data_IF_112587878810
#
_entry.id   IF_112587878810
#
_cell.length_a   1.000
_cell.length_b   1.000
_cell.length_c   1.000
_cell.angle_alpha   90.00
_cell.angle_beta   90.00
_cell.angle_gamma   90.00
#
_symmetry.space_group_name_H-M   'P 1'
#
loop_
_entity.id
_entity.type
_entity.pdbx_description
1 polymer ?
#
# COMPACT_ATOMS: atom_id res chain seq x y z
N UNK A 1 -10.72 -3.72 25.16
CA UNK A 1 -9.01 -3.75 24.88
C UNK A 1 -9.54 -2.96 23.98
N UNK A 2 -8.71 -1.98 24.07
CA UNK A 2 -8.95 -0.49 23.10
C UNK A 2 -7.65 -0.42 22.60
N UNK A 3 -7.41 -0.95 21.38
CA UNK A 3 -6.08 -0.66 20.23
C UNK A 3 -6.57 0.93 19.56
N UNK A 4 -5.81 1.69 20.34
CA UNK A 4 -5.69 3.12 20.52
C UNK A 4 -4.63 3.29 18.91
N UNK A 5 -5.24 2.78 17.59
CA UNK A 5 -4.24 2.98 16.49
C UNK A 5 -4.30 4.07 16.37
N UNK A 6 -3.59 4.68 16.34
CA UNK A 6 -2.98 6.15 16.24
C UNK A 6 -3.30 6.97 14.76
N UNK A 7 -3.54 8.49 15.17
CA UNK A 7 -3.58 9.40 13.68
C UNK A 7 -2.96 8.68 12.48
N UNK A 8 -3.66 8.20 11.57
CA UNK A 8 -2.96 8.18 9.60
C UNK A 8 -1.22 8.85 9.56
N UNK A 9 -0.33 8.78 8.73
CA UNK A 9 0.33 9.57 8.77
C UNK A 9 0.32 11.19 8.26
N UNK A 10 -0.70 11.40 7.39
CA UNK A 10 -1.36 12.74 6.95
C UNK A 10 -1.90 13.39 8.35
N UNK A 11 -2.52 13.07 9.17
CA UNK A 11 -2.75 13.38 10.65
C UNK A 11 -1.66 13.66 11.27
N UNK A 12 -0.70 12.43 11.68
CA UNK A 12 0.29 12.32 12.42
C UNK A 12 1.28 13.62 11.96
N UNK A 13 0.89 13.74 10.57
CA UNK A 13 2.26 14.53 9.50
C UNK A 13 1.25 16.34 10.19
N UNK A 14 0.22 16.38 9.95
CA UNK A 14 -0.61 17.78 9.95
C UNK A 14 -0.17 18.05 11.74
N UNK A 15 -0.47 16.90 12.71
CA UNK A 15 -0.26 17.79 14.06
C UNK A 15 1.22 17.76 14.79
N UNK A 16 2.74 17.15 14.09
CA UNK A 16 3.76 17.09 14.28
C UNK A 16 3.97 18.77 13.51
N UNK A 17 3.45 19.28 12.10
CA UNK A 17 4.17 20.55 11.84
C UNK A 17 3.03 21.49 12.72
N UNK A 18 2.23 21.17 13.18
CA UNK A 18 1.61 22.53 13.74
C UNK A 18 1.92 22.43 15.13
N UNK A 19 2.38 21.39 16.19
CA UNK A 19 2.83 21.25 17.05
C UNK A 19 4.82 21.96 17.09
N UNK A 20 5.42 22.01 15.93
CA UNK A 20 6.48 22.70 15.89
C UNK A 20 6.42 23.88 15.13
N UNK A 21 5.06 24.35 14.75
CA UNK A 21 4.66 25.82 13.91
C UNK A 21 5.62 25.92 12.53
N UNK A 22 6.24 24.29 12.27
CA UNK A 22 6.75 24.38 10.96
C UNK A 22 5.97 24.71 9.77
N UNK A 23 6.28 25.16 8.96
CA UNK A 23 5.69 25.69 7.00
C UNK A 23 6.10 24.01 6.16
N UNK A 24 5.33 23.49 5.61
CA UNK A 24 5.28 22.73 4.84
C UNK A 24 6.25 22.86 3.96
N UNK A 25 6.45 24.22 3.73
CA UNK A 25 7.99 24.29 2.42
C UNK A 25 9.17 24.02 3.15
N UNK A 26 9.26 24.43 4.34
CA UNK A 26 10.37 24.06 4.88
C UNK A 26 10.60 22.37 5.31
N UNK A 27 9.74 21.92 5.80
CA UNK A 27 10.01 20.30 5.98
C UNK A 27 10.14 19.47 4.18
N UNK A 28 9.66 20.54 3.44
CA UNK A 28 10.38 19.61 2.27
C UNK A 28 11.30 19.55 1.57
N UNK A 29 11.93 21.28 1.75
CA UNK A 29 13.59 21.17 1.71
C UNK A 29 14.50 20.15 2.87
N UNK A 30 14.25 20.01 3.82
CA UNK A 30 14.79 19.33 4.98
C UNK A 30 15.00 17.67 4.82
N UNK A 31 13.61 17.56 4.19
CA UNK A 31 13.19 15.96 3.73
C UNK A 31 14.18 15.73 2.21
N UNK A 32 14.13 16.87 1.31
CA UNK A 32 14.13 16.43 0.13
C UNK A 32 13.40 16.08 -0.66
N UNK A 33 12.35 16.21 -0.38
CA UNK A 33 10.89 16.33 -1.19
C UNK A 33 10.69 16.84 -1.44
N UNK A 34 9.75 17.14 -3.05
CA UNK A 34 8.60 18.43 -3.64
C UNK A 34 7.70 18.86 -2.40
N UNK A 35 7.41 19.42 -2.53
CA UNK A 35 6.72 20.89 -1.78
C UNK A 35 5.02 20.00 -2.57
N UNK A 36 4.53 20.00 -3.35
CA UNK A 36 3.95 19.88 -3.82
C UNK A 36 3.38 17.99 -3.42
N UNK A 37 4.25 17.15 -3.14
CA UNK A 37 4.51 16.24 -2.79
C UNK A 37 3.61 16.19 -1.17
N UNK A 38 4.23 16.91 -0.62
CA UNK A 38 3.64 17.16 0.97
C UNK A 38 2.06 17.97 1.43
N UNK A 39 1.89 18.62 0.11
CA UNK A 39 0.59 19.11 0.26
C UNK A 39 -0.39 18.42 0.16
N UNK A 40 0.22 17.36 -1.04
CA UNK A 40 -0.96 16.34 -1.39
C UNK A 40 -1.34 15.48 -0.23
N UNK A 41 0.06 14.92 0.23
CA UNK A 41 -0.37 14.26 1.74
C UNK A 41 -1.13 14.53 2.45
N UNK A 42 -0.86 15.86 2.83
CA UNK A 42 -1.28 16.86 4.04
C UNK A 42 -2.76 17.24 3.83
N UNK A 43 -3.14 17.36 2.22
CA UNK A 43 -4.61 18.09 2.27
C UNK A 43 -5.60 16.98 1.19
N UNK A 44 -5.24 16.13 0.59
CA UNK A 44 -5.83 15.04 0.02
C UNK A 44 -5.89 13.51 0.56
N UNK A 45 -5.40 13.12 1.24
CA UNK A 45 -4.85 12.37 2.48
C UNK A 45 -4.69 11.10 2.04
N UNK A 46 -3.72 11.25 0.56
CA UNK A 46 -3.20 10.08 -0.09
C UNK A 46 -1.67 9.30 1.00
N UNK A 47 -1.57 7.95 0.51
CA UNK A 47 -0.89 7.37 1.11
C UNK A 47 0.60 7.64 0.81
N UNK A 48 1.44 7.86 1.46
CA UNK A 48 2.61 8.51 0.75
C UNK A 48 3.49 6.80 0.55
N UNK A 49 4.12 6.58 -0.39
CA UNK A 49 5.15 5.26 -0.06
C UNK A 49 6.24 5.54 0.99
N UNK A 50 6.27 4.20 1.33
CA UNK A 50 7.01 4.30 2.42
C UNK A 50 8.81 4.81 2.40
N UNK A 51 9.10 4.74 1.49
CA UNK A 51 10.66 5.75 1.21
C UNK A 51 10.42 6.94 1.77
N UNK A 52 9.01 7.78 1.17
CA UNK A 52 8.36 9.21 0.99
C UNK A 52 8.39 9.39 3.01
N UNK A 53 7.90 8.56 3.56
CA UNK A 53 7.48 8.55 4.97
C UNK A 53 8.39 8.41 5.57
N UNK A 54 9.14 7.75 5.38
CA UNK A 54 10.88 8.09 6.20
C UNK A 54 11.89 8.91 5.96
N UNK A 55 11.39 9.62 4.92
CA UNK A 55 12.23 10.71 4.27
C UNK A 55 11.52 11.93 5.20
N UNK A 56 10.15 12.04 5.30
CA UNK A 56 9.57 12.75 6.23
C UNK A 56 9.80 12.87 7.67
N UNK A 57 9.47 11.63 8.02
CA UNK A 57 10.04 11.47 9.89
C UNK A 57 11.03 11.50 10.05
N UNK A 58 12.56 11.20 8.77
CA UNK A 58 13.55 11.42 9.81
C UNK A 58 14.16 13.28 9.76
N UNK A 59 13.47 13.71 8.93
CA UNK A 59 13.20 15.30 8.69
C UNK A 59 12.94 15.74 10.30
N UNK A 60 11.84 15.41 10.27
CA UNK A 60 10.91 16.01 11.31
C UNK A 60 12.02 15.62 12.74
N UNK A 61 12.80 14.89 12.79
CA UNK A 61 14.15 14.36 14.22
C UNK A 61 13.27 13.09 14.80
N UNK A 62 12.47 12.30 14.16
CA UNK A 62 11.83 11.31 14.41
C UNK A 62 12.68 9.91 14.26
N UNK A 63 13.52 9.55 15.16
CA UNK A 63 14.31 8.39 15.27
C UNK A 63 13.66 7.62 16.65
N UNK A 64 12.73 7.91 17.43
CA UNK A 64 11.63 6.65 17.68
C UNK A 64 10.56 6.20 16.95
N UNK A 65 9.97 4.95 17.15
CA UNK A 65 9.11 4.23 16.38
C UNK A 65 8.52 4.25 15.37
N UNK A 66 9.19 4.92 14.18
CA UNK A 66 8.59 5.04 12.72
C UNK A 66 8.70 3.89 11.99
N UNK A 67 9.09 2.17 12.77
CA UNK A 67 8.87 1.05 12.62
C UNK A 67 7.48 0.32 12.26
N UNK A 68 6.82 0.95 13.98
CA UNK A 68 5.43 0.92 14.09
C UNK A 68 4.67 1.14 12.62
N UNK A 69 4.93 2.44 12.17
CA UNK A 69 3.87 2.76 10.71
C UNK A 69 4.69 2.38 9.60
N UNK A 70 5.96 2.71 9.62
CA UNK A 70 6.30 1.63 8.42
C UNK A 70 5.59 0.06 8.23
N UNK A 71 5.87 -0.42 9.46
CA UNK A 71 5.24 -1.86 9.26
C UNK A 71 4.02 -1.53 9.10
N UNK A 72 3.00 -0.26 9.73
CA UNK A 72 1.28 -0.55 9.66
C UNK A 72 1.55 -0.32 8.33
N UNK A 73 1.94 0.58 7.28
CA UNK A 73 2.03 1.26 6.02
C UNK A 73 2.70 -0.24 4.84
N UNK A 74 3.22 -0.80 5.20
CA UNK A 74 3.70 -1.99 4.54
C UNK A 74 2.78 -3.40 4.55
N UNK A 75 2.30 -3.43 5.63
CA UNK A 75 1.10 -4.54 5.99
C UNK A 75 0.26 -3.72 5.26
N UNK A 76 -0.56 -2.33 5.48
CA UNK A 76 -1.22 -2.07 4.78
C UNK A 76 -1.59 -2.20 3.39
N UNK A 77 -0.47 -1.81 2.40
CA UNK A 77 -0.28 -1.90 1.13
C UNK A 77 -0.15 -3.63 0.70
N UNK A 78 0.50 -4.30 1.31
CA UNK A 78 0.33 -5.84 1.15
C UNK A 78 -0.34 -6.75 1.38
N UNK A 79 -1.00 -6.21 2.57
CA UNK A 79 -2.45 -6.92 3.19
C UNK A 79 -3.86 -6.33 2.97
N UNK A 80 -4.55 -6.94 2.00
CA UNK A 80 -6.32 -6.39 1.74
C UNK A 80 -6.81 -6.40 3.08
N UNK A 81 -7.13 -7.17 3.63
CA UNK A 81 -7.75 -7.06 4.94
C UNK A 81 -7.15 -5.53 5.64
N UNK A 82 -6.22 -5.21 6.08
CA UNK A 82 -5.56 -4.40 6.41
C UNK A 82 -5.99 -2.78 5.82
N UNK A 83 -5.70 -2.76 4.20
CA UNK A 83 -6.49 -1.93 3.67
C UNK A 83 -7.87 -1.89 3.81
N UNK A 84 -8.84 -2.45 3.68
CA UNK A 84 -10.27 -2.31 4.12
C UNK A 84 -10.55 -2.04 5.63
N UNK A 85 -9.65 -2.74 6.88
CA UNK A 85 -9.74 -1.99 8.07
C UNK A 85 -9.65 -0.87 8.42
N UNK A 86 -8.43 -0.42 7.56
CA UNK A 86 -8.37 1.43 7.51
C UNK A 86 -9.19 1.95 7.13
N UNK A 87 -9.55 1.70 5.73
CA UNK A 87 -10.38 2.45 4.61
C UNK A 87 -12.35 2.82 5.73
N UNK A 88 -12.18 1.67 6.22
CA UNK A 88 -13.31 1.84 7.10
C UNK A 88 -13.36 2.49 8.33
N UNK A 89 -12.25 2.48 8.93
CA UNK A 89 -12.17 3.53 10.31
C UNK A 89 -11.77 4.64 9.85
N UNK A 90 -11.16 4.83 8.61
CA UNK A 90 -10.95 6.64 8.33
C UNK A 90 -12.37 7.40 8.04
N UNK A 91 -13.84 6.32 7.77
CA UNK A 91 -14.75 7.17 7.74
C UNK A 91 -15.64 7.48 8.86
N UNK A 92 -16.02 8.83 8.97
CA UNK A 92 -16.39 9.91 9.71
C UNK A 92 -18.00 9.35 10.31
N UNK A 93 -18.66 8.71 8.93
CA UNK A 93 -19.77 8.69 9.47
C UNK A 93 -20.04 6.81 9.92
N UNK A 94 -18.78 6.12 9.93
CA UNK A 94 -19.13 5.01 10.57
C UNK A 94 -18.55 5.21 11.69
N UNK A 95 -19.06 4.38 12.93
CA UNK A 95 -18.97 4.44 14.49
C UNK A 95 -18.07 2.82 14.12
N UNK A 96 -17.66 2.81 15.43
CA UNK A 96 -16.61 1.22 15.66
C UNK A 96 -17.02 -0.25 15.64
N UNK A 97 -18.54 0.22 16.16
CA UNK A 97 -19.62 -1.25 15.61
C UNK A 97 -19.75 -1.34 14.59
N UNK A 98 -20.31 -0.57 13.31
CA UNK A 98 -20.76 -0.54 12.29
C UNK A 98 -19.03 -0.81 11.23
N UNK A 99 -17.98 -0.64 11.51
CA UNK A 99 -16.75 -0.86 11.00
C UNK A 99 -16.48 -2.62 11.22
N UNK A 100 -17.02 -2.67 12.31
CA UNK A 100 -16.94 -4.42 12.89
C UNK A 100 -17.67 -4.97 12.36
N UNK A 101 -18.94 -4.64 12.06
CA UNK A 101 -20.05 -5.69 11.43
C UNK A 101 -19.38 -5.64 9.78
N UNK A 102 -19.39 -4.73 9.02
CA UNK A 102 -18.90 -4.39 7.62
C UNK A 102 -17.25 -5.75 7.37
N UNK A 103 -16.40 -5.30 8.75
CA UNK A 103 -15.16 -6.08 8.56
C UNK A 103 -15.85 -7.68 8.63
N UNK A 104 -16.78 -8.01 9.48
CA UNK A 104 -17.08 -9.56 9.39
C UNK A 104 -17.65 -10.00 8.27
N UNK A 105 -18.27 -9.26 7.59
CA UNK A 105 -19.08 -9.90 6.42
C UNK A 105 -17.51 -9.74 5.57
N UNK A 106 -17.11 -8.75 5.12
CA UNK A 106 -15.87 -8.86 4.51
C UNK A 106 -15.24 -9.88 4.25
N UNK A 107 -14.37 -10.73 5.86
CA UNK A 107 -13.25 -11.57 6.50
C UNK A 107 -14.36 -12.66 5.61
N UNK A 108 -15.68 -13.06 6.08
CA UNK A 108 -16.32 -14.26 5.66
C UNK A 108 -16.73 -14.37 4.44
N UNK A 109 -17.07 -13.41 3.77
CA UNK A 109 -16.63 -13.55 1.98
C UNK A 109 -15.13 -13.92 1.69
N UNK A 110 -13.85 -13.41 1.93
CA UNK A 110 -12.38 -13.73 1.65
C UNK A 110 -12.50 -15.13 2.21
N UNK A 111 -12.86 -15.70 3.68
CA UNK A 111 -12.72 -16.84 3.94
C UNK A 111 -13.38 -17.73 2.86
N UNK A 112 -14.47 -17.33 2.62
CA UNK A 112 -15.09 -18.43 1.37
C UNK A 112 -14.65 -18.54 0.03
N UNK A 113 -14.13 -17.83 -0.37
CA UNK A 113 -13.51 -17.55 -1.72
C UNK A 113 -11.91 -17.78 -1.81
N UNK A 114 -11.37 -18.10 -0.85
CA UNK A 114 -10.07 -18.46 -0.47
C UNK A 114 -10.03 -20.22 -0.38
N UNK A 115 -11.24 -20.96 0.62
CA UNK A 115 -11.91 -21.81 0.33
C UNK A 115 -12.04 -22.40 -1.41
N UNK A 116 -12.63 -21.93 -1.80
CA UNK A 116 -13.36 -21.94 -3.38
C UNK A 116 -11.42 -21.93 -4.15
N UNK A 117 -11.02 -20.88 -4.33
CA UNK A 117 -9.91 -21.41 -4.92
C UNK A 117 -8.68 -22.45 -4.62
N UNK A 118 -8.83 -22.48 -3.61
CA UNK A 118 -7.79 -23.80 -3.02
C UNK A 118 -8.56 -25.11 -3.54
N UNK A 119 -9.93 -25.23 -4.10
CA UNK A 119 -10.92 -26.27 -4.47
C UNK A 119 -10.25 -26.62 -6.22
N UNK A 120 -10.01 -25.72 -7.00
CA UNK A 120 -10.10 -25.66 -8.20
C UNK A 120 -8.42 -26.54 -8.90
N UNK A 121 -9.08 -27.41 -9.51
CA UNK A 121 -7.60 -28.48 -9.57
C UNK A 121 -7.25 -28.05 -11.20
N UNK A 122 -5.84 -27.32 -10.65
CA UNK A 122 -5.00 -26.75 -11.69
C UNK A 122 -4.79 -27.52 -12.54
N UNK A 123 -5.96 -27.74 -14.27
CA UNK A 123 -5.62 -28.26 -15.11
C UNK A 123 -3.91 -27.96 -15.43
N UNK A 124 -2.90 -28.91 -15.60
CA UNK A 124 -1.87 -28.51 -16.09
C UNK A 124 -1.81 -28.25 -17.69
N UNK A 125 -1.57 -27.42 -17.76
CA UNK A 125 -1.43 -26.95 -19.15
C UNK A 125 0.15 -27.79 -19.97
N UNK A 126 -0.42 -29.30 -20.56
CA UNK A 126 0.91 -29.84 -20.91
C UNK A 126 1.51 -29.13 -22.11
N UNK A 127 2.33 -28.62 -21.94
CA UNK A 127 3.90 -27.97 -22.65
C UNK A 127 4.02 -28.37 -23.84
N UNK A 128 3.18 -28.68 -25.28
CA UNK A 128 2.69 -28.93 -26.71
C UNK A 128 4.14 -27.65 -27.28
N UNK A 129 5.17 -27.92 -27.59
CA UNK A 129 6.45 -27.19 -28.03
C UNK A 129 5.59 -27.16 -29.72
N UNK A 130 5.82 -25.90 -29.94
CA UNK A 130 5.74 -25.72 -31.73
C UNK A 130 7.05 -26.18 -32.20
N UNK A 131 7.00 -27.13 -33.02
CA UNK A 131 8.84 -27.79 -33.57
C UNK A 131 9.03 -26.62 -34.57
N UNK A 132 10.59 -26.04 -34.49
CA UNK A 132 10.09 -25.05 -35.46
C UNK A 132 10.58 -25.86 -37.16
N UNK A 133 9.49 -25.53 -37.95
CA UNK A 133 9.84 -26.17 -39.73
C UNK A 133 11.04 -25.19 -39.78
N UNK A 134 11.81 -26.71 -40.48
CA UNK A 134 12.96 -26.68 -40.92
C UNK A 134 12.29 -26.15 -42.53
N UNK A 135 12.88 -24.96 -42.71
CA UNK A 135 12.95 -24.65 -44.69
C UNK A 135 13.61 -24.94 -45.85
N UNK A 136 13.82 -26.28 -45.82
CA UNK A 136 14.03 -26.29 -46.78
C UNK A 136 14.01 -25.89 -48.29
N UNK A 137 14.15 -24.83 -49.03
CA UNK A 137 14.53 -24.55 -50.11
C UNK A 137 16.13 -23.77 -50.63
N UNK A 138 15.85 -23.89 -52.05
CA UNK A 138 16.99 -24.55 -52.98
C UNK A 138 18.79 -23.97 -52.72
N UNK A 139 19.04 -24.49 -53.05
CA UNK A 139 20.72 -24.44 -54.01
C UNK A 139 20.79 -23.58 -55.28
N UNK A 140 21.70 -22.34 -55.49
CA UNK A 140 22.37 -22.23 -56.62
C UNK A 140 22.98 -20.80 -56.64
N UNK A 141 24.18 -20.55 -57.05
CA UNK A 141 25.46 -21.35 -58.00
C UNK A 141 26.80 -20.49 -57.60
N UNK A 142 27.88 -21.31 -57.78
CA UNK A 142 29.06 -20.76 -58.37
C UNK A 142 30.13 -19.19 -58.48
N UNK A 143 30.62 -19.33 -58.25
CA UNK A 143 31.94 -18.56 -58.65
C UNK A 143 32.04 -17.10 -58.28
#
# INVERSE_FOLDING_TARGET
MSIHKGPGFNEWLRTELKARGMPQRQLARKAGVDHSTISRLVQHGRTPSLATATKLARALGHQGDVSQYVASVATTTVNPTARVEYALCADALLGATEVRQVMQYYLALRADRLSQGASRPQVRATRLLPEPRDVRGPRQRHK
#
